data_IF_614389866373
#
_entry.id   IF_614389866373
#
_cell.length_a   1.000
_cell.length_b   1.000
_cell.length_c   1.000
_cell.angle_alpha   90.00
_cell.angle_beta   90.00
_cell.angle_gamma   90.00
#
_symmetry.space_group_name_H-M   'P 1'
#
loop_
_entity.id
_entity.type
_entity.pdbx_description
1 polymer ?
#
# COMPACT_ATOMS: atom_id res chain seq x y z
N UNK A 1 21.24 12.59 54.12
CA UNK A 1 21.84 13.64 52.67
C UNK A 1 22.73 12.83 52.55
N UNK A 2 23.01 12.05 51.28
CA UNK A 2 22.05 11.73 49.88
C UNK A 2 22.24 10.72 49.40
N UNK A 3 21.36 9.65 49.70
CA UNK A 3 20.22 8.57 48.42
C UNK A 3 19.29 9.17 47.67
N UNK A 4 19.32 10.40 47.60
CA UNK A 4 18.22 10.82 46.94
C UNK A 4 18.43 11.05 45.23
N UNK A 5 19.32 10.73 44.61
CA UNK A 5 19.94 11.17 43.06
C UNK A 5 19.96 9.65 42.11
N UNK A 6 20.04 8.64 42.95
CA UNK A 6 19.70 7.50 41.91
C UNK A 6 18.93 7.08 40.91
N UNK A 7 17.86 7.64 41.69
CA UNK A 7 16.24 7.33 41.05
C UNK A 7 15.93 7.70 40.07
N UNK A 8 16.13 9.32 39.79
CA UNK A 8 16.00 9.69 38.54
C UNK A 8 16.75 9.92 37.49
N UNK A 9 18.02 9.17 37.33
CA UNK A 9 18.94 9.09 36.06
C UNK A 9 18.60 7.37 35.62
N UNK A 10 17.30 6.53 35.80
CA UNK A 10 17.13 5.38 35.46
C UNK A 10 15.94 5.55 34.88
N UNK A 11 14.87 6.65 35.04
CA UNK A 11 13.85 6.97 34.61
C UNK A 11 14.02 7.59 33.21
N UNK A 12 14.80 8.31 32.49
CA UNK A 12 15.35 8.94 31.32
C UNK A 12 15.60 8.08 30.45
N UNK A 13 15.71 6.75 30.30
CA UNK A 13 15.99 5.92 29.26
C UNK A 13 15.05 5.25 28.60
N UNK A 14 13.76 5.25 29.50
CA UNK A 14 12.25 4.75 28.56
C UNK A 14 11.85 6.17 27.67
N UNK A 15 13.38 6.45 26.62
CA UNK A 15 12.23 7.70 25.67
C UNK A 15 11.82 6.66 25.04
N UNK A 16 10.34 7.01 25.28
CA UNK A 16 9.56 6.50 24.12
C UNK A 16 9.77 5.87 22.99
N UNK A 17 9.95 4.71 22.13
CA UNK A 17 10.09 4.27 20.90
C UNK A 17 8.30 4.82 20.99
N UNK A 18 8.11 5.86 19.81
CA UNK A 18 7.30 6.55 19.38
C UNK A 18 7.08 5.65 18.19
N UNK A 19 6.85 4.38 18.57
CA UNK A 19 6.58 3.14 17.05
C UNK A 19 4.72 3.25 16.54
N UNK A 20 4.49 3.80 15.58
CA UNK A 20 3.48 3.15 14.89
C UNK A 20 4.07 1.71 14.05
N UNK A 21 3.44 1.02 14.64
CA UNK A 21 4.13 -0.82 14.60
C UNK A 21 4.31 -0.72 12.73
N UNK A 22 5.95 -0.76 12.34
CA UNK A 22 6.27 -1.17 11.35
C UNK A 22 5.38 -2.13 10.84
N UNK A 23 4.58 -2.30 9.76
CA UNK A 23 3.73 -3.10 8.97
C UNK A 23 4.45 -4.11 8.30
N UNK A 24 4.61 -5.30 9.39
CA UNK A 24 4.64 -6.49 8.60
C UNK A 24 3.36 -7.25 7.81
N UNK A 25 3.62 -7.84 6.50
CA UNK A 25 2.70 -8.84 5.72
C UNK A 25 3.09 -9.64 5.20
N UNK A 26 2.66 -10.54 4.24
CA UNK A 26 2.69 -11.64 3.79
C UNK A 26 1.84 -11.95 2.34
N UNK A 27 2.23 -11.13 1.15
CA UNK A 27 1.39 -11.29 -0.23
C UNK A 27 1.29 -12.98 -0.45
N UNK A 28 0.63 -13.07 -1.18
CA UNK A 28 0.43 -15.13 -1.27
C UNK A 28 -0.80 -14.77 -2.47
N UNK A 29 -0.75 -15.79 -3.40
CA UNK A 29 -1.39 -16.46 -4.23
C UNK A 29 -2.44 -16.37 -3.58
N UNK A 30 -3.79 -16.26 -3.92
CA UNK A 30 -5.35 -16.15 -3.12
C UNK A 30 -5.62 -17.81 -3.46
N UNK A 31 -5.58 -18.39 -4.60
CA UNK A 31 -6.47 -19.68 -4.83
C UNK A 31 -5.05 -20.76 -4.34
N UNK A 32 -3.86 -21.19 -4.29
CA UNK A 32 -2.88 -21.51 -3.84
C UNK A 32 -2.04 -21.83 -2.34
N UNK A 33 -2.29 -19.81 -1.94
CA UNK A 33 -1.51 -19.92 -0.79
C UNK A 33 -0.07 -19.40 -0.43
N UNK A 34 0.36 -19.86 -2.15
CA UNK A 34 2.18 -19.70 -2.19
C UNK A 34 2.23 -18.60 -1.96
N UNK A 35 3.66 -18.30 -1.32
CA UNK A 35 3.96 -16.85 -1.15
C UNK A 35 4.59 -16.28 -2.87
N UNK A 36 4.31 -14.89 -2.64
CA UNK A 36 4.44 -14.49 -3.96
C UNK A 36 5.48 -13.39 -3.47
N UNK A 37 6.79 -13.75 -4.10
CA UNK A 37 8.23 -13.00 -4.35
C UNK A 37 8.14 -11.56 -5.48
N UNK A 38 8.31 -10.66 -5.36
CA UNK A 38 8.42 -9.48 -6.18
C UNK A 38 7.25 -8.71 -6.65
N UNK A 39 6.39 -9.33 -5.11
CA UNK A 39 5.29 -8.04 -5.39
C UNK A 39 5.49 -6.73 -4.82
N UNK A 40 5.10 -5.14 -5.60
CA UNK A 40 5.40 -3.96 -5.10
C UNK A 40 4.24 -3.69 -3.67
N UNK A 41 4.64 -3.15 -2.69
CA UNK A 41 3.45 -2.79 -1.63
C UNK A 41 3.66 -1.45 -1.63
N UNK A 42 3.03 -0.42 -1.97
CA UNK A 42 3.08 0.86 -1.96
C UNK A 42 1.96 1.28 -0.57
N UNK A 43 2.16 2.12 -0.17
CA UNK A 43 1.56 2.82 1.44
C UNK A 43 1.93 4.44 0.86
N UNK A 44 0.69 5.26 0.70
CA UNK A 44 0.37 6.12 1.02
C UNK A 44 -0.48 6.84 1.75
N UNK A 45 0.16 8.25 2.52
CA UNK A 45 -0.52 8.51 3.69
C UNK A 45 -0.63 10.12 3.24
N UNK A 46 -1.66 10.73 3.55
CA UNK A 46 -2.33 11.89 3.35
C UNK A 46 -2.79 12.67 4.21
N UNK A 47 -2.63 13.72 4.10
CA UNK A 47 -3.23 15.09 5.20
C UNK A 47 -4.57 15.77 4.46
N UNK A 48 -5.42 15.73 5.05
CA UNK A 48 -6.56 16.96 4.40
C UNK A 48 -6.11 18.28 4.50
N UNK A 49 -6.43 18.44 3.44
CA UNK A 49 -6.12 20.19 3.41
C UNK A 49 -7.41 21.21 3.08
N UNK A 50 -7.50 22.27 3.56
CA UNK A 50 -8.62 23.15 2.88
C UNK A 50 -9.64 23.63 4.27
N UNK A 51 -10.11 24.74 4.01
CA UNK A 51 -11.26 25.08 4.89
C UNK A 51 -12.67 25.46 3.95
N UNK A 52 -14.01 24.45 4.10
CA UNK A 52 -14.93 24.26 3.56
C UNK A 52 -14.90 23.68 2.22
N UNK A 53 -14.05 23.51 1.29
CA UNK A 53 -13.64 22.23 0.20
C UNK A 53 -12.56 22.11 0.79
N UNK A 54 -12.72 20.40 1.03
CA UNK A 54 -11.27 19.96 1.45
C UNK A 54 -10.79 18.91 0.14
N UNK A 55 -9.47 18.82 0.24
CA UNK A 55 -8.43 18.35 -0.60
C UNK A 55 -7.85 16.83 0.29
N UNK A 56 -7.18 15.77 -0.47
CA UNK A 56 -6.31 15.01 0.13
C UNK A 56 -5.31 15.70 -0.67
N UNK A 57 -4.00 15.69 0.68
CA UNK A 57 -2.58 16.34 0.09
C UNK A 57 -1.48 15.10 0.29
N UNK A 58 -0.96 14.39 -0.79
CA UNK A 58 0.51 12.97 -0.23
C UNK A 58 1.05 14.10 0.61
N UNK A 59 1.33 12.76 1.68
CA UNK A 59 2.23 13.37 2.50
C UNK A 59 3.45 12.67 3.02
N UNK A 60 3.33 11.15 2.57
CA UNK A 60 4.35 10.20 2.63
C UNK A 60 3.95 9.26 2.15
N UNK A 61 5.10 8.47 1.33
CA UNK A 61 4.81 7.33 0.33
C UNK A 61 6.31 6.65 0.47
N UNK A 62 5.55 5.55 1.04
CA UNK A 62 6.48 4.09 1.03
C UNK A 62 6.47 2.68 0.02
N UNK A 63 7.36 2.64 -0.94
CA UNK A 63 7.10 1.40 -1.49
C UNK A 63 8.53 0.26 -0.55
N UNK A 64 7.81 -1.19 -0.35
CA UNK A 64 8.33 -2.15 -0.49
C UNK A 64 8.04 -3.54 -1.72
N UNK A 65 9.09 -3.95 -1.66
CA UNK A 65 8.93 -5.28 -2.43
C UNK A 65 9.21 -6.87 -1.46
N UNK A 66 8.28 -7.57 -1.87
CA UNK A 66 8.48 -8.66 -1.27
C UNK A 66 10.06 -9.61 -1.61
N UNK A 67 9.91 -10.40 -0.18
CA UNK A 67 10.99 -11.47 -0.74
C UNK A 67 10.45 -12.92 -0.83
N UNK A 68 11.61 -13.81 -1.34
CA UNK A 68 11.05 -15.12 -1.76
C UNK A 68 10.02 -16.03 -0.91
N UNK A 69 9.82 -15.16 0.87
CA UNK A 69 9.13 -15.79 1.60
C UNK A 69 7.21 -15.06 1.14
N UNK A 70 7.37 -14.51 0.33
CA UNK A 70 6.54 -13.09 0.12
C UNK A 70 6.27 -12.18 1.08
N UNK A 71 7.24 -12.00 1.99
CA UNK A 71 7.16 -11.40 3.03
C UNK A 71 7.70 -9.71 2.62
N UNK A 72 6.68 -8.78 3.18
CA UNK A 72 6.57 -7.42 3.41
C UNK A 72 7.62 -6.41 4.43
N UNK A 73 7.83 -5.39 4.35
CA UNK A 73 7.80 -4.61 5.84
C UNK A 73 8.40 -3.25 5.32
N UNK A 74 6.66 -2.74 5.76
CA UNK A 74 6.70 -1.01 5.34
C UNK A 74 6.58 -0.61 6.50
N UNK A 75 7.76 0.86 6.50
CA UNK A 75 8.21 1.50 7.85
C UNK A 75 6.40 2.31 7.83
N UNK A 76 6.45 2.19 9.14
CA UNK A 76 4.83 2.74 9.41
C UNK A 76 5.31 4.64 9.71
N UNK A 77 4.00 5.23 9.68
CA UNK A 77 4.13 6.68 10.26
C UNK A 77 3.67 7.23 11.33
N UNK A 78 4.03 7.68 12.51
CA UNK A 78 3.62 7.80 13.41
C UNK A 78 3.17 9.53 13.73
N UNK A 79 2.12 9.69 13.50
CA UNK A 79 1.53 10.99 13.07
C UNK A 79 -0.15 11.06 13.07
N UNK A 80 -0.49 11.42 14.68
CA UNK A 80 -2.21 11.75 14.41
C UNK A 80 -2.99 12.35 13.97
N UNK A 81 -1.69 13.45 13.19
CA UNK A 81 -2.43 14.33 12.24
C UNK A 81 -2.71 13.69 10.65
N UNK A 82 -2.23 12.79 10.17
CA UNK A 82 -1.96 12.14 9.35
C UNK A 82 -2.93 10.96 9.08
N UNK A 83 -3.60 10.81 7.92
CA UNK A 83 -4.90 9.88 7.22
C UNK A 83 -4.82 9.15 7.59
N UNK A 84 -4.87 7.38 7.63
CA UNK A 84 -4.63 5.88 7.97
C UNK A 84 -4.32 6.03 6.54
N UNK A 85 -3.06 5.08 5.50
CA UNK A 85 -2.79 5.31 4.31
C UNK A 85 -3.50 4.49 3.36
N UNK A 86 -3.38 4.43 2.08
CA UNK A 86 -4.19 4.01 0.95
C UNK A 86 -3.18 2.77 0.69
N UNK A 87 -3.31 1.99 0.94
CA UNK A 87 -2.38 0.66 0.60
C UNK A 87 -2.95 -0.50 -0.98
N UNK A 88 -2.02 -0.14 -1.73
CA UNK A 88 -2.03 -1.17 -2.85
C UNK A 88 -0.83 -2.15 -2.91
N UNK A 89 -1.37 -3.61 -3.35
CA UNK A 89 -0.42 -4.52 -3.38
C UNK A 89 -0.51 -4.98 -5.14
N UNK A 90 0.70 -5.03 -5.72
CA UNK A 90 0.77 -5.34 -6.79
C UNK A 90 2.09 -6.74 -7.71
N UNK A 91 1.13 -7.47 -8.28
CA UNK A 91 2.44 -8.18 -9.26
C UNK A 91 1.66 -8.16 -10.50
N UNK A 92 2.51 -8.41 -11.19
CA UNK A 92 1.97 -8.44 -13.12
C UNK A 92 1.68 -9.94 -12.79
N UNK A 93 0.67 -10.12 -13.30
CA UNK A 93 -0.51 -11.65 -13.78
C UNK A 93 -1.41 -11.44 -12.41
N UNK A 94 -1.58 -10.65 -11.93
CA UNK A 94 -2.62 -10.87 -10.53
C UNK A 94 -2.97 -9.55 -10.94
N UNK A 95 -4.73 -9.76 -10.39
CA UNK A 95 -5.38 -8.52 -9.89
C UNK A 95 -4.63 -7.29 -8.50
N UNK A 96 -4.57 -6.32 -8.69
CA UNK A 96 -3.97 -5.46 -7.74
C UNK A 96 -5.14 -5.17 -6.58
N UNK A 97 -4.46 -5.43 -5.20
CA UNK A 97 -5.27 -5.91 -3.92
C UNK A 97 -5.04 -3.95 -3.44
N UNK A 98 -6.14 -3.42 -3.34
CA UNK A 98 -6.41 -2.12 -2.74
C UNK A 98 -7.41 -2.31 -1.43
N UNK A 99 -6.66 -1.05 0.02
CA UNK A 99 -7.35 -1.48 1.41
C UNK A 99 -8.72 -0.72 0.86
N UNK A 100 -9.08 -0.08 0.22
CA UNK A 100 -10.10 0.72 -0.04
C UNK A 100 -11.27 0.46 -0.83
N UNK A 101 -10.51 -0.18 -2.18
CA UNK A 101 -11.58 -0.60 -2.94
C UNK A 101 -11.26 -2.26 -3.76
N UNK A 102 -12.47 -2.86 -4.11
CA UNK A 102 -11.79 -4.31 -4.66
C UNK A 102 -12.24 -4.35 -6.11
N UNK A 103 -11.42 -4.53 -7.37
CA UNK A 103 -11.52 -4.48 -8.57
C UNK A 103 -12.55 -6.01 -9.23
N UNK A 104 -13.22 -6.20 -10.11
CA UNK A 104 -13.59 -4.90 -11.39
C UNK A 104 -14.97 -3.84 -10.60
N UNK A 105 -15.45 -4.43 -9.66
CA UNK A 105 -16.61 -3.60 -9.70
C UNK A 105 -16.47 -2.36 -8.80
N UNK A 106 -15.25 -2.06 -8.35
CA UNK A 106 -14.79 -0.96 -7.09
C UNK A 106 -16.11 -0.71 -6.19
N UNK A 107 -15.80 -2.65 -5.38
CA UNK A 107 -16.88 -2.13 -4.33
C UNK A 107 -15.94 -1.39 -3.13
N UNK A 108 -16.51 -0.64 -1.99
CA UNK A 108 -15.69 -0.81 -0.53
C UNK A 108 -15.36 -1.75 -0.08
N UNK A 109 -13.94 -1.98 0.32
CA UNK A 109 -13.44 -3.18 1.16
C UNK A 109 -13.83 -3.24 2.42
N UNK A 110 -14.13 -3.78 3.15
CA UNK A 110 -14.87 -3.55 4.26
C UNK A 110 -13.84 -4.73 5.63
N UNK A 111 -13.71 -6.15 5.16
CA UNK A 111 -12.71 -6.62 5.84
C UNK A 111 -11.41 -6.57 5.99
N UNK A 112 -10.86 -5.48 5.41
CA UNK A 112 -9.40 -5.18 5.81
C UNK A 112 -9.38 -4.34 7.24
N UNK A 113 -8.19 -5.20 8.20
CA UNK A 113 -7.92 -4.21 9.54
C UNK A 113 -6.82 -4.12 9.83
N UNK A 114 -5.97 -2.80 9.77
CA UNK A 114 -4.92 -3.06 9.94
C UNK A 114 -4.32 -3.91 10.59
N UNK A 115 -3.58 -4.44 10.57
CA UNK A 115 -2.88 -5.46 11.94
C UNK A 115 -1.40 -5.42 11.30
N UNK A 116 -0.26 -6.21 11.85
CA UNK A 116 0.92 -6.68 11.62
C UNK A 116 0.43 -8.34 10.83
N UNK A 117 1.37 -8.22 10.43
CA UNK A 117 1.21 -9.93 9.89
C UNK A 117 0.42 -10.15 8.80
N UNK A 118 -0.42 -9.03 8.35
CA UNK A 118 -1.68 -9.31 7.50
C UNK A 118 -1.23 -9.91 6.29
N UNK A 119 -1.89 -11.24 6.17
CA UNK A 119 -2.13 -12.05 4.62
C UNK A 119 -2.91 -11.02 3.55
N UNK A 120 -2.12 -10.60 2.63
CA UNK A 120 -2.56 -9.93 1.45
C UNK A 120 -2.70 -11.13 0.00
N UNK A 121 -3.66 -11.33 0.23
CA UNK A 121 -4.11 -12.37 -1.02
C UNK A 121 -4.84 -11.84 -2.85
N UNK A 122 -3.67 -12.44 -3.18
CA UNK A 122 -3.84 -11.60 -4.83
C UNK A 122 -4.45 -12.70 -5.63
N UNK A 123 -5.35 -12.33 -6.15
CA UNK A 123 -6.28 -12.93 -7.02
C UNK A 123 -5.48 -12.73 -8.55
N UNK A 124 -5.28 -14.10 -9.07
CA UNK A 124 -5.25 -14.28 -10.69
C UNK A 124 -5.82 -13.26 -11.79
N UNK A 125 -4.52 -12.68 -12.61
CA UNK A 125 -5.60 -11.78 -13.59
C UNK A 125 -6.46 -12.62 -14.40
N UNK A 126 -7.48 -12.79 -15.19
CA UNK A 126 -8.11 -13.65 -15.67
C UNK A 126 -8.04 -12.95 -17.29
N UNK A 127 -8.55 -14.13 -17.88
CA UNK A 127 -9.49 -13.57 -19.21
C UNK A 127 -10.14 -12.76 -19.52
N UNK A 128 -10.78 -13.03 -18.64
CA UNK A 128 -12.36 -11.88 -19.04
C UNK A 128 -12.03 -10.60 -18.27
N UNK A 129 -11.02 -10.16 -17.52
CA UNK A 129 -11.08 -8.52 -17.27
C UNK A 129 -10.07 -8.11 -18.38
N UNK A 130 -10.42 -6.86 -18.09
CA UNK A 130 -10.10 -5.62 -18.67
C UNK A 130 -8.90 -5.22 -18.09
N UNK A 131 -7.77 -5.24 -19.32
CA UNK A 131 -6.53 -4.49 -18.84
C UNK A 131 -6.90 -2.75 -18.67
N UNK A 132 -8.03 -1.95 -19.84
CA UNK A 132 -7.96 -0.72 -19.55
C UNK A 132 -9.09 -0.48 -18.28
N UNK A 133 -9.94 -1.80 -17.82
CA UNK A 133 -10.67 -1.34 -16.31
C UNK A 133 -9.28 -1.53 -15.30
N UNK A 134 -8.18 -2.80 -15.61
CA UNK A 134 -7.49 -2.47 -14.65
C UNK A 134 -5.77 -1.55 -14.17
N UNK A 135 -5.63 -0.95 -15.29
CA UNK A 135 -4.80 0.23 -14.81
C UNK A 135 -5.57 1.59 -14.78
N UNK A 136 -7.21 1.57 -14.88
CA UNK A 136 -7.79 2.69 -14.16
C UNK A 136 -8.32 2.47 -13.08
N UNK A 137 -8.23 1.56 -12.63
CA UNK A 137 -7.87 0.87 -10.95
C UNK A 137 -6.83 0.84 -10.42
N UNK A 138 -5.60 0.84 -10.69
CA UNK A 138 -4.06 0.82 -9.88
C UNK A 138 -4.06 2.57 -10.08
N UNK A 139 -4.23 3.59 -11.17
CA UNK A 139 -3.67 4.45 -11.34
C UNK A 139 -4.95 5.35 -10.46
N UNK A 140 -6.10 4.84 -10.14
CA UNK A 140 -7.00 5.82 -9.14
C UNK A 140 -6.11 5.36 -7.62
N UNK A 141 -6.47 3.77 -7.24
CA UNK A 141 -5.53 3.16 -6.41
C UNK A 141 -4.23 3.73 -6.04
N UNK A 142 -3.04 4.26 -6.67
CA UNK A 142 -1.90 4.73 -5.86
C UNK A 142 -2.07 6.31 -5.98
N UNK A 143 -3.21 6.66 -6.62
CA UNK A 143 -3.32 8.28 -6.81
C UNK A 143 -2.10 8.68 -7.15
N UNK A 144 -2.10 7.83 -8.47
CA UNK A 144 -0.74 8.31 -9.78
C UNK A 144 -0.88 10.06 -10.14
N UNK A 145 -1.74 10.76 -10.01
CA UNK A 145 -1.58 12.16 -10.05
C UNK A 145 -0.80 12.93 -8.81
N UNK A 146 -0.76 12.51 -7.93
CA UNK A 146 0.01 12.65 -6.98
C UNK A 146 1.44 11.75 -6.42
N UNK A 147 2.80 13.10 -6.00
CA UNK A 147 3.59 12.26 -5.89
C UNK A 147 4.22 10.97 -6.75
N UNK A 148 4.38 11.03 -7.90
CA UNK A 148 4.71 10.48 -8.89
C UNK A 148 5.90 9.55 -8.60
N UNK A 149 7.19 10.71 -8.14
CA UNK A 149 8.63 10.43 -8.58
C UNK A 149 9.04 9.58 -7.36
N UNK A 150 7.75 9.48 -6.28
CA UNK A 150 7.94 8.27 -4.71
C UNK A 150 7.69 7.08 -5.32
N UNK A 151 6.75 6.88 -7.20
CA UNK A 151 5.83 6.03 -6.85
C UNK A 151 6.61 4.97 -7.86
N UNK A 152 7.82 4.90 -7.87
CA UNK A 152 8.38 4.74 -9.20
C UNK A 152 8.58 2.87 -9.38
N UNK A 153 8.67 2.20 -8.15
CA UNK A 153 8.05 0.70 -8.29
C UNK A 153 7.35 0.29 -8.61
N UNK A 154 6.02 0.60 -7.99
CA UNK A 154 5.08 0.64 -8.76
C UNK A 154 4.49 0.71 -10.13
N UNK A 155 5.06 1.87 -10.83
CA UNK A 155 4.72 2.69 -11.62
C UNK A 155 5.18 1.74 -12.89
N UNK A 156 6.70 0.86 -12.54
CA UNK A 156 7.15 0.15 -13.75
C UNK A 156 6.42 -1.38 -13.27
N UNK A 157 6.05 -1.43 -11.91
CA UNK A 157 5.88 -3.07 -12.21
C UNK A 157 4.38 -2.95 -12.99
N UNK A 158 3.84 -2.40 -12.96
CA UNK A 158 2.46 -2.31 -14.20
C UNK A 158 2.37 -1.31 -15.29
N UNK A 159 3.81 -1.10 -15.96
CA UNK A 159 3.70 -0.46 -17.27
C UNK A 159 3.53 -1.29 -18.60
N UNK A 160 3.88 -2.54 -18.41
CA UNK A 160 3.60 -3.82 -19.15
C UNK A 160 1.66 -3.87 -19.41
N UNK A 161 1.24 -3.25 -18.34
CA UNK A 161 -0.37 -3.87 -18.43
C UNK A 161 -1.03 -2.38 -18.87
N UNK A 162 -0.18 -0.99 -18.93
CA UNK A 162 -0.63 0.04 -19.33
C UNK A 162 -0.15 -0.39 -20.87
N UNK A 163 0.49 -1.20 -21.81
CA UNK A 163 0.87 -1.70 -22.90
C UNK A 163 -0.23 -2.61 -23.40
N UNK A 164 -0.93 -3.88 -22.85
CA UNK A 164 -2.26 -3.97 -22.78
C UNK A 164 -3.11 -3.41 -23.37
N UNK A 165 -3.41 -2.57 -21.79
CA UNK A 165 -4.89 -1.31 -22.00
C UNK A 165 -4.74 -0.80 -23.54
N UNK A 166 -3.27 -0.30 -23.68
CA UNK A 166 -3.37 0.21 -25.29
C UNK A 166 -3.99 -0.29 -26.08
N UNK A 167 -3.25 -1.54 -26.77
CA UNK A 167 -3.76 -2.60 -27.60
C UNK A 167 -5.45 -2.70 -27.30
N UNK A 168 -5.66 -3.22 -26.40
CA UNK A 168 -7.25 -2.89 -25.93
C UNK A 168 -8.43 -1.83 -26.85
N UNK A 169 -7.41 -1.29 -26.09
CA UNK A 169 -8.47 0.50 -26.48
C UNK A 169 -8.33 0.55 -28.07
N UNK A 170 -7.10 0.40 -28.53
CA UNK A 170 -7.34 0.71 -30.41
C UNK A 170 -8.10 -0.36 -30.95
N UNK A 171 -8.08 -1.74 -30.47
CA UNK A 171 -8.92 -2.95 -30.98
C UNK A 171 -11.15 -2.64 -30.72
N UNK A 172 -10.93 -1.44 -29.96
CA UNK A 172 -12.61 -1.48 -29.95
C UNK A 172 -12.87 0.28 -30.29
N UNK A 173 -12.01 0.92 -31.23
CA UNK A 173 -12.34 1.65 -32.30
C UNK A 173 -12.34 1.24 -33.83
#
# INVERSE_FOLDING_TARGET
MRIRNALFIAFCLLSVTGCYATITGTVVDGDTGQPIEGAVVLAEWSITKGLGLTYSKSHEVVEAVTDKEGKVTISGLFNPFVNHPSLTVYRKGYVAWNNQYIFPDRKRRLDFKWSNDYVFRLEKFRPEYSYLAHVNFLDDAIFSYTAGEKKQSMTKAYEWERKRANEERMKQK
#
